data_IF_655447021146
#
_entry.id   IF_655447021146
#
_cell.length_a   1.000
_cell.length_b   1.000
_cell.length_c   1.000
_cell.angle_alpha   90.00
_cell.angle_beta   90.00
_cell.angle_gamma   90.00
#
_symmetry.space_group_name_H-M   'P 1'
#
loop_
_entity.id
_entity.type
_entity.pdbx_description
1 polymer ?
#
# COMPACT_ATOMS: atom_id res chain seq x y z
N UNK A 1 -0.45 -10.29 -16.14
CA UNK A 1 -0.57 -11.01 -15.05
C UNK A 1 0.79 -12.28 -15.41
N UNK A 2 1.04 -12.61 -16.29
CA UNK A 2 2.19 -13.44 -16.51
C UNK A 2 3.47 -12.65 -16.11
N UNK A 3 3.77 -11.59 -16.28
CA UNK A 3 5.45 -11.35 -16.16
C UNK A 3 5.39 -11.05 -14.51
N UNK A 4 4.21 -11.28 -13.46
CA UNK A 4 4.37 -11.07 -11.96
C UNK A 4 4.56 -12.42 -11.34
N UNK A 5 3.77 -13.46 -12.20
CA UNK A 5 3.59 -15.20 -11.65
C UNK A 5 5.03 -15.77 -12.23
N UNK A 6 5.83 -15.48 -13.45
CA UNK A 6 7.03 -15.78 -12.78
C UNK A 6 8.09 -15.67 -12.19
N UNK A 7 8.52 -14.32 -11.80
CA UNK A 7 9.34 -14.25 -9.93
C UNK A 7 9.11 -14.80 -9.18
N UNK A 8 7.52 -14.87 -8.91
CA UNK A 8 6.93 -15.35 -7.22
C UNK A 8 6.81 -16.55 -7.44
N UNK A 9 6.79 -17.35 -8.72
CA UNK A 9 6.93 -19.18 -8.51
C UNK A 9 8.50 -19.16 -8.38
N UNK A 10 9.25 -18.64 -8.97
CA UNK A 10 10.85 -18.62 -8.44
C UNK A 10 10.95 -18.63 -6.91
N UNK A 11 10.21 -17.59 -5.98
CA UNK A 11 10.44 -17.05 -5.01
C UNK A 11 9.83 -18.06 -4.05
N UNK A 12 8.49 -18.68 -4.57
CA UNK A 12 7.58 -19.64 -3.57
C UNK A 12 8.54 -21.05 -3.75
N UNK A 13 8.76 -21.34 -4.94
CA UNK A 13 9.80 -22.59 -5.14
C UNK A 13 10.88 -22.91 -3.98
N UNK A 14 11.99 -21.70 -3.81
CA UNK A 14 12.91 -21.43 -3.54
C UNK A 14 12.54 -21.48 -1.71
N UNK A 15 11.31 -21.07 -1.22
CA UNK A 15 10.94 -21.22 0.47
C UNK A 15 9.94 -22.24 0.47
N UNK A 16 9.57 -23.40 -0.28
CA UNK A 16 8.85 -24.46 -0.46
C UNK A 16 7.13 -23.70 0.02
N UNK A 17 7.01 -22.95 -0.95
CA UNK A 17 5.67 -22.76 -0.79
C UNK A 17 4.41 -22.37 -1.77
N UNK A 18 4.90 -23.53 -3.01
CA UNK A 18 3.93 -23.87 -3.98
C UNK A 18 2.64 -23.62 -3.98
N UNK A 19 2.25 -24.51 -2.50
CA UNK A 19 0.69 -24.48 -2.56
C UNK A 19 0.28 -23.45 -2.20
N UNK A 20 1.12 -21.95 -2.31
CA UNK A 20 -0.17 -20.55 -1.54
C UNK A 20 -0.15 -20.33 -3.17
N UNK A 21 0.61 -20.77 -4.42
CA UNK A 21 0.47 -20.21 -5.64
C UNK A 21 -0.98 -20.22 -6.21
N UNK A 22 -1.79 -21.23 -5.51
CA UNK A 22 -3.42 -21.74 -6.50
C UNK A 22 -3.85 -20.76 -5.24
N UNK A 23 -3.46 -20.15 -4.37
CA UNK A 23 -4.38 -19.41 -3.28
C UNK A 23 -4.06 -17.88 -3.96
N UNK A 24 -2.56 -17.24 -4.77
CA UNK A 24 -2.69 -15.84 -4.80
C UNK A 24 -3.27 -15.61 -6.29
N UNK A 25 -4.21 -14.35 -5.25
CA UNK A 25 -5.28 -13.63 -6.25
C UNK A 25 -5.29 -12.21 -4.95
N UNK A 26 -4.43 -11.58 -5.66
CA UNK A 26 -4.26 -10.31 -5.63
C UNK A 26 -5.75 -9.59 -6.34
N UNK A 27 -6.36 -8.83 -4.96
CA UNK A 27 -7.09 -7.96 -5.51
C UNK A 27 -7.09 -6.53 -6.21
N UNK A 28 -7.05 -6.14 -6.98
CA UNK A 28 -6.25 -5.19 -7.54
C UNK A 28 -7.68 -4.05 -7.85
N UNK A 29 -7.65 -3.11 -7.22
CA UNK A 29 -8.98 -1.57 -7.57
C UNK A 29 -8.24 -0.69 -8.61
N UNK A 30 -8.54 -0.94 -9.74
CA UNK A 30 -8.23 -0.15 -10.90
C UNK A 30 -9.77 0.80 -11.26
N UNK A 31 -9.52 1.95 -10.75
CA UNK A 31 -10.51 3.22 -11.26
C UNK A 31 -10.09 4.51 -11.09
N UNK A 32 -9.99 4.70 -12.78
CA UNK A 32 -9.63 5.65 -12.82
C UNK A 32 -10.18 7.29 -12.45
N UNK A 33 -11.37 7.24 -11.37
CA UNK A 33 -11.58 8.35 -10.35
C UNK A 33 -10.52 8.48 -9.56
N UNK A 34 -9.40 7.43 -9.09
CA UNK A 34 -8.67 7.33 -8.37
C UNK A 34 -7.35 8.18 -8.37
N UNK A 35 -7.34 8.90 -9.61
CA UNK A 35 -5.94 9.80 -10.25
C UNK A 35 -6.11 10.64 -9.75
N UNK A 36 -5.10 11.16 -9.19
CA UNK A 36 -5.02 12.53 -8.53
C UNK A 36 -5.73 12.27 -6.80
N UNK A 37 -6.35 11.45 -6.54
CA UNK A 37 -7.15 11.33 -4.91
C UNK A 37 -5.76 11.30 -3.83
N UNK A 38 -6.19 12.00 -2.83
CA UNK A 38 -5.86 12.03 -1.70
C UNK A 38 -5.31 10.48 -0.97
N UNK A 39 -4.16 10.31 -0.40
CA UNK A 39 -4.41 9.43 0.38
C UNK A 39 -5.64 9.02 1.58
N UNK A 40 -6.26 10.21 1.66
CA UNK A 40 -7.21 10.03 2.89
C UNK A 40 -8.85 9.45 1.99
N UNK A 41 -8.81 9.96 1.06
CA UNK A 41 -9.83 9.42 -0.09
C UNK A 41 -9.42 8.17 0.30
N UNK A 42 -8.95 7.19 -0.60
CA UNK A 42 -8.29 5.96 -0.65
C UNK A 42 -8.52 5.41 0.79
N UNK A 43 -8.06 5.75 1.53
CA UNK A 43 -8.39 4.90 3.17
C UNK A 43 -9.75 4.96 3.40
N UNK A 44 -10.38 6.20 3.34
CA UNK A 44 -11.94 5.71 3.21
C UNK A 44 -12.75 4.81 2.40
N UNK A 45 -12.05 4.94 0.89
CA UNK A 45 -12.93 3.55 0.06
C UNK A 45 -12.34 2.11 0.34
N UNK A 46 -11.20 2.00 1.47
CA UNK A 46 -10.36 0.91 1.55
C UNK A 46 -10.79 0.53 3.05
N UNK A 47 -11.38 1.60 3.93
CA UNK A 47 -12.20 0.96 5.25
C UNK A 47 -13.41 0.58 4.69
N UNK A 48 -13.91 1.15 3.78
CA UNK A 48 -15.95 0.77 3.69
C UNK A 48 -15.51 -0.84 2.84
N UNK A 49 -14.50 -0.69 2.10
CA UNK A 49 -14.30 -2.38 1.46
C UNK A 49 -14.08 -3.60 2.14
N UNK A 50 -13.07 -2.93 3.76
CA UNK A 50 -12.48 -3.83 4.51
C UNK A 50 -13.73 -4.07 5.60
N UNK A 51 -14.74 -3.53 5.54
CA UNK A 51 -15.84 -3.80 6.63
C UNK A 51 -16.42 -5.20 5.46
N UNK A 52 -16.58 -5.27 4.61
CA UNK A 52 -17.37 -6.63 3.93
C UNK A 52 -16.57 -7.62 3.19
N UNK A 53 -15.14 -7.52 3.37
CA UNK A 53 -14.11 -8.42 2.27
C UNK A 53 -14.09 -9.72 3.14
N UNK A 54 -14.33 -9.64 4.09
CA UNK A 54 -13.47 -10.52 5.28
C UNK A 54 -15.07 -11.60 5.44
N UNK A 55 -16.39 -11.39 5.21
CA UNK A 55 -17.30 -12.15 4.88
C UNK A 55 -17.49 -12.93 3.49
N UNK A 56 -16.97 -11.69 2.75
CA UNK A 56 -16.90 -12.13 1.60
C UNK A 56 -15.88 -13.21 0.64
N UNK A 57 -14.67 -13.20 1.33
CA UNK A 57 -13.85 -13.97 1.03
C UNK A 57 -13.47 -15.06 2.17
N UNK A 58 -13.50 -15.17 2.91
CA UNK A 58 -13.29 -16.04 4.30
C UNK A 58 -14.77 -17.03 4.86
N UNK A 59 -15.97 -16.08 4.55
CA UNK A 59 -17.33 -16.58 5.13
C UNK A 59 -17.41 -16.49 6.47
N UNK A 60 -16.65 -15.83 6.94
CA UNK A 60 -16.49 -15.24 9.06
C UNK A 60 -16.14 -13.91 9.03
N UNK A 61 -17.00 -12.93 9.15
CA UNK A 61 -16.48 -11.68 9.97
C UNK A 61 -15.52 -11.75 10.84
N UNK A 62 -14.41 -11.24 10.22
CA UNK A 62 -13.05 -11.71 10.81
C UNK A 62 -12.22 -10.36 10.66
N UNK A 63 -13.42 -8.79 10.52
CA UNK A 63 -13.03 -7.82 10.02
C UNK A 63 -11.63 -7.31 11.26
N UNK A 64 -9.86 -7.05 10.69
CA UNK A 64 -9.51 -6.41 11.19
C UNK A 64 -8.60 -7.28 11.68
N UNK A 65 -8.61 -8.59 11.89
CA UNK A 65 -7.67 -8.94 12.16
C UNK A 65 -6.44 -9.21 11.26
N UNK A 66 -6.79 -9.56 10.07
CA UNK A 66 -5.42 -9.62 9.03
C UNK A 66 -4.95 -8.28 8.59
N UNK A 67 -3.82 -8.39 8.28
CA UNK A 67 -3.03 -7.11 7.63
C UNK A 67 -3.91 -6.61 6.23
N UNK A 68 -4.25 -7.81 5.73
CA UNK A 68 -4.81 -8.16 4.58
C UNK A 68 -6.16 -6.60 4.18
N UNK A 69 -6.44 -6.68 5.61
CA UNK A 69 -7.72 -5.52 5.96
C UNK A 69 -7.59 -4.25 6.69
N UNK A 70 -6.05 -4.04 6.87
CA UNK A 70 -5.68 -3.19 7.70
C UNK A 70 -4.64 -2.36 7.00
N UNK A 71 -4.09 -3.10 5.85
CA UNK A 71 -3.20 -2.30 5.05
C UNK A 71 -3.67 -2.20 3.43
N UNK A 72 -3.01 -1.04 2.42
CA UNK A 72 -3.81 -1.72 0.97
C UNK A 72 -2.12 -0.76 0.33
N UNK A 73 -1.52 -1.28 -0.84
CA UNK A 73 -0.81 -1.27 -1.55
C UNK A 73 -1.06 0.12 -2.81
N UNK A 74 -0.52 1.16 -2.85
CA UNK A 74 -0.70 2.38 -3.23
C UNK A 74 0.24 2.05 -4.34
N UNK A 75 -0.08 1.96 -5.88
CA UNK A 75 1.02 2.04 -6.94
C UNK A 75 0.27 3.37 -7.67
N UNK A 76 1.80 4.36 -7.65
CA UNK A 76 1.28 5.38 -7.94
C UNK A 76 2.35 5.72 -9.32
N UNK A 77 2.79 6.79 -9.99
CA UNK A 77 3.58 6.65 -11.28
C UNK A 77 4.99 6.54 -10.70
N UNK A 78 5.25 7.19 -9.48
CA UNK A 78 6.86 7.14 -8.99
C UNK A 78 7.38 5.62 -9.02
N UNK A 79 6.07 5.17 -7.97
CA UNK A 79 5.96 3.21 -7.57
C UNK A 79 6.61 2.56 -8.89
N UNK A 80 5.58 2.86 -9.38
CA UNK A 80 5.39 1.72 -10.78
C UNK A 80 6.89 2.50 -11.57
N UNK A 81 7.01 3.47 -11.94
CA UNK A 81 8.61 3.52 -12.74
C UNK A 81 9.89 3.33 -11.42
N UNK A 82 9.69 3.34 -10.38
CA UNK A 82 10.55 2.75 -9.50
C UNK A 82 10.74 0.95 -9.90
N UNK A 83 9.97 0.39 -9.67
CA UNK A 83 9.96 -0.77 -9.85
C UNK A 83 10.43 -1.65 -11.74
N UNK A 84 9.74 -0.23 -12.60
CA UNK A 84 10.05 -0.56 -13.77
C UNK A 84 11.69 -0.61 -14.19
N UNK A 85 11.95 0.81 -13.59
CA UNK A 85 13.26 0.80 -14.07
C UNK A 85 14.41 0.06 -13.03
N UNK A 86 14.06 -0.36 -12.18
CA UNK A 86 14.87 -1.25 -11.39
C UNK A 86 15.39 -2.62 -12.29
N UNK A 87 16.65 -2.88 -11.61
CA UNK A 87 17.32 -4.24 -12.54
C UNK A 87 16.34 -5.57 -12.17
N UNK A 88 16.09 -6.17 -13.19
CA UNK A 88 15.13 -6.84 -13.60
C UNK A 88 15.57 -8.02 -12.92
N UNK A 89 17.25 -8.32 -12.52
CA UNK A 89 17.89 -9.61 -12.23
C UNK A 89 18.20 -9.11 -10.31
N UNK A 90 17.47 -8.28 -10.04
CA UNK A 90 17.22 -7.69 -8.63
C UNK A 90 16.04 -7.08 -8.42
N UNK A 91 15.28 -8.13 -8.10
CA UNK A 91 13.72 -8.04 -7.95
C UNK A 91 13.98 -8.32 -6.54
N UNK A 92 13.70 -7.05 -6.03
CA UNK A 92 13.65 -6.87 -4.34
C UNK A 92 14.36 -6.35 -3.75
N UNK A 93 15.18 -5.44 -4.35
CA UNK A 93 16.53 -4.44 -3.73
C UNK A 93 16.56 -3.18 -3.96
N UNK A 94 15.26 -2.80 -5.07
CA UNK A 94 15.54 -1.31 -5.60
C UNK A 94 14.29 -0.89 -6.19
N UNK A 95 13.02 -1.38 -6.16
CA UNK A 95 12.00 -1.01 -6.43
C UNK A 95 10.84 -1.08 -5.10
N UNK A 96 10.50 -0.18 -5.37
CA UNK A 96 9.41 0.29 -4.05
C UNK A 96 7.94 0.20 -4.46
N UNK A 97 6.87 -0.04 -3.24
CA UNK A 97 5.34 0.39 -3.32
C UNK A 97 5.04 1.26 -2.15
N UNK A 98 4.40 1.88 -2.26
CA UNK A 98 3.14 2.57 -0.31
C UNK A 98 2.47 1.94 -0.40
N UNK A 99 3.52 1.30 1.24
CA UNK A 99 2.40 0.61 1.93
C UNK A 99 1.48 1.34 2.79
N UNK A 100 0.06 1.67 2.93
CA UNK A 100 -0.54 2.69 3.27
C UNK A 100 -1.04 1.64 4.63
N UNK A 101 -1.04 2.45 5.90
CA UNK A 101 -2.41 1.81 6.79
C UNK A 101 -3.60 2.93 6.84
N UNK A 102 -4.59 1.70 6.34
CA UNK A 102 -5.90 1.90 6.28
C UNK A 102 -6.53 2.51 7.69
N UNK A 103 -5.91 2.35 8.60
CA UNK A 103 -6.84 3.02 10.28
C UNK A 103 -6.25 4.22 10.59
N UNK A 104 -4.69 4.37 9.97
CA UNK A 104 -3.90 5.97 10.66
C UNK A 104 -4.68 7.23 10.18
N UNK A 105 -4.90 7.49 11.14
CA UNK A 105 -5.47 9.12 11.30
C UNK A 105 -4.49 10.11 11.74
N UNK A 106 -5.02 11.47 10.99
CA UNK A 106 -3.80 12.41 11.76
C UNK A 106 -3.55 12.86 13.00
N UNK A 107 -3.15 12.85 14.14
CA UNK A 107 -2.53 13.06 15.26
C UNK A 107 -3.28 14.52 15.42
N UNK A 108 -4.63 15.55 15.72
CA UNK A 108 -4.69 16.89 15.91
C UNK A 108 -4.47 17.13 16.99
N UNK A 109 -3.10 17.75 16.95
CA UNK A 109 -2.63 18.36 18.13
C UNK A 109 -3.36 19.81 18.67
N UNK A 110 -4.06 19.31 19.52
CA UNK A 110 -4.58 20.41 20.57
C UNK A 110 -4.03 21.81 21.07
N UNK A 111 -2.90 21.51 20.53
CA UNK A 111 -1.51 23.16 21.61
C UNK A 111 -0.44 23.61 20.26
N UNK A 112 -0.65 23.12 19.00
CA UNK A 112 -0.10 23.73 18.10
C UNK A 112 -0.19 25.65 17.77
N UNK A 113 0.35 26.19 18.88
CA UNK A 113 0.09 27.78 18.64
C UNK A 113 1.81 28.23 18.99
N UNK A 114 2.87 26.89 18.42
CA UNK A 114 4.23 27.37 18.73
C UNK A 114 4.33 27.17 17.09
N UNK A 115 5.31 28.36 16.83
CA UNK A 115 6.39 28.46 15.25
C UNK A 115 7.62 27.63 15.21
N UNK A 116 7.12 26.36 14.71
CA UNK A 116 8.34 25.76 14.37
C UNK A 116 9.22 26.37 12.91
N UNK A 117 10.21 27.12 13.05
CA UNK A 117 11.32 27.19 11.90
C UNK A 117 11.99 26.06 11.94
N UNK A 118 11.96 25.61 10.32
CA UNK A 118 12.91 24.64 10.47
C UNK A 118 13.48 24.60 8.69
N UNK A 119 14.16 25.68 8.45
CA UNK A 119 15.05 25.61 7.21
C UNK A 119 16.06 24.49 7.12
N UNK A 120 14.95 23.62 6.19
CA UNK A 120 15.99 22.48 5.62
C UNK A 120 14.55 22.18 4.19
N UNK A 121 14.56 22.51 3.22
CA UNK A 121 13.96 22.34 2.26
C UNK A 121 14.62 20.70 1.49
N UNK A 122 13.07 20.11 1.95
CA UNK A 122 12.56 18.64 1.37
C UNK A 122 11.32 19.41 0.87
N UNK A 123 11.10 19.19 -1.02
CA UNK A 123 10.47 19.20 -1.59
C UNK A 123 9.48 18.16 -0.67
N UNK A 124 8.16 18.63 -0.21
CA UNK A 124 7.07 18.01 0.19
C UNK A 124 6.55 16.66 -1.00
N UNK A 125 6.75 16.09 -1.29
CA UNK A 125 5.60 14.97 -1.65
C UNK A 125 4.04 14.85 -1.40
N UNK A 126 3.70 16.12 -2.54
CA UNK A 126 2.32 16.75 -2.42
C UNK A 126 1.81 17.06 -0.50
N UNK A 127 2.52 17.63 -0.21
CA UNK A 127 2.24 18.61 1.18
C UNK A 127 2.32 17.52 2.48
N UNK A 128 2.75 16.60 2.38
CA UNK A 128 3.18 15.10 3.12
C UNK A 128 4.81 15.57 4.01
N UNK A 129 4.19 15.62 5.45
CA UNK A 129 5.14 16.20 6.21
C UNK A 129 6.12 14.96 6.90
N UNK A 130 7.35 14.74 7.59
CA UNK A 130 7.83 13.57 8.12
C UNK A 130 6.51 12.79 9.06
N UNK A 131 5.84 13.25 9.62
CA UNK A 131 4.72 12.78 10.52
C UNK A 131 3.45 12.14 9.61
N UNK A 132 3.59 12.47 8.53
CA UNK A 132 2.36 11.44 7.38
C UNK A 132 2.67 10.54 6.92
N UNK A 133 4.16 9.52 7.32
CA UNK A 133 4.13 8.47 6.94
C UNK A 133 4.21 7.71 7.75
N UNK A 134 3.18 7.07 8.53
CA UNK A 134 3.00 5.81 9.36
C UNK A 134 3.35 4.49 9.14
#
# INVERSE_FOLDING_TARGET
>A
MARFLEPVTERLESDSGLDMLEGFTPTIFEDPSFDGMTTAILRAHFKKWATTAPLQEQGVDTCGESGRHLFFVMVDQEALESVLNSDPDDIGNTGFVRLVDGEWEPDVDEDSNESVDLDEELESLEGCMQDDVG
#
